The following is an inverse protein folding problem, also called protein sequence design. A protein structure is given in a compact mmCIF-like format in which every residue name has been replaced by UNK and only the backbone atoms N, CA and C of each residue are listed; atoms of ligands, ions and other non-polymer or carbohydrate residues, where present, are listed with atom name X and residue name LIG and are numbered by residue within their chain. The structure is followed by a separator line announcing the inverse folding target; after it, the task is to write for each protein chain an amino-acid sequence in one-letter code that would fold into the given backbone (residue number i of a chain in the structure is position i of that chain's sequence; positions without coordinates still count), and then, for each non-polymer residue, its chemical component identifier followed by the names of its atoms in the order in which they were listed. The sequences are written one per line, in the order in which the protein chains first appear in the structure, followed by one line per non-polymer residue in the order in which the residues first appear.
data_IF_266226765912
#
_entry.id   IF_266226765912
#
_cell.length_a   1.000
_cell.length_b   1.000
_cell.length_c   1.000
_cell.angle_alpha   90.00
_cell.angle_beta   90.00
_cell.angle_gamma   90.00
#
_symmetry.space_group_name_H-M   'P 1'
#
loop_
_entity.id
_entity.type
_entity.pdbx_description
1 polymer ?
#
# COMPACT_ATOMS: atom_id res chain seq x y z
N UNK A 1 -15.60 59.56 79.74
CA UNK A 1 -16.93 59.74 78.45
C UNK A 1 -16.17 58.84 77.80
N UNK A 2 -16.54 58.01 77.08
CA UNK A 2 -16.63 57.12 76.32
C UNK A 2 -15.57 57.75 75.07
N UNK A 3 -14.57 56.54 74.10
CA UNK A 3 -15.42 55.38 73.57
C UNK A 3 -13.89 54.58 73.35
N UNK A 4 -14.22 52.90 73.86
CA UNK A 4 -13.40 51.97 73.08
C UNK A 4 -13.08 51.98 71.45
N UNK A 5 -12.05 51.44 71.35
CA UNK A 5 -11.64 50.78 69.37
C UNK A 5 -10.31 50.00 69.90
N UNK A 6 -10.64 48.55 69.76
CA UNK A 6 -9.40 47.70 69.78
C UNK A 6 -8.73 47.80 68.81
N UNK A 7 -7.63 48.49 68.56
CA UNK A 7 -6.92 47.89 67.28
C UNK A 7 -6.00 46.84 67.16
N UNK A 8 -6.24 45.92 66.43
CA UNK A 8 -6.17 44.23 66.17
C UNK A 8 -5.21 44.93 64.79
N UNK A 9 -3.73 45.06 65.15
CA UNK A 9 -3.55 44.81 64.21
C UNK A 9 -2.83 43.25 63.53
N UNK A 10 -3.32 42.77 62.70
CA UNK A 10 -3.27 41.87 61.72
C UNK A 10 -1.78 41.68 60.85
N UNK A 11 -0.92 41.00 61.45
CA UNK A 11 0.04 40.90 60.40
C UNK A 11 -0.04 40.16 59.48
N UNK A 12 -0.58 40.80 58.36
CA UNK A 12 -0.42 39.84 57.24
C UNK A 12 0.67 39.17 56.47
N UNK A 13 1.08 38.13 56.73
CA UNK A 13 2.21 37.47 55.95
C UNK A 13 2.10 37.18 54.83
N UNK A 14 2.24 38.21 53.63
CA UNK A 14 2.28 38.08 52.36
C UNK A 14 3.17 36.57 52.18
N UNK A 15 2.57 35.24 52.35
CA UNK A 15 2.98 34.28 51.50
C UNK A 15 3.16 34.53 50.25
N UNK A 16 3.96 35.31 49.75
CA UNK A 16 4.35 34.91 47.72
C UNK A 16 4.56 33.60 47.74
N UNK A 17 3.06 32.79 47.89
CA UNK A 17 3.36 31.63 46.94
C UNK A 17 3.65 31.87 45.57
N UNK A 18 4.72 31.79 44.79
CA UNK A 18 5.07 31.65 43.85
C UNK A 18 4.19 31.22 43.00
N UNK A 19 3.16 31.48 42.11
CA UNK A 19 2.71 30.54 41.36
C UNK A 19 3.38 30.31 40.28
N UNK A 20 4.08 29.20 40.48
CA UNK A 20 4.39 28.26 39.67
C UNK A 20 3.47 27.72 38.37
N UNK A 21 3.65 28.57 37.67
CA UNK A 21 2.32 28.59 36.84
C UNK A 21 2.69 27.05 35.92
N UNK A 22 1.74 25.76 36.18
CA UNK A 22 1.97 24.84 35.69
C UNK A 22 2.60 25.13 34.15
N UNK A 23 3.64 24.96 33.66
CA UNK A 23 4.15 24.77 32.92
C UNK A 23 3.45 23.48 32.27
N UNK A 24 2.06 23.85 31.74
CA UNK A 24 1.30 22.59 31.00
C UNK A 24 2.45 21.57 30.06
N UNK A 25 2.35 20.59 30.51
CA UNK A 25 3.43 19.36 30.08
C UNK A 25 2.88 19.10 28.33
N UNK A 26 4.02 18.95 27.76
CA UNK A 26 3.68 18.87 26.19
C UNK A 26 2.87 17.87 26.16
N UNK A 27 1.97 17.52 25.33
CA UNK A 27 1.12 16.32 25.01
C UNK A 27 2.21 14.99 24.41
N UNK A 28 1.64 13.94 25.30
CA UNK A 28 2.95 12.85 24.60
C UNK A 28 2.91 12.25 23.66
N UNK A 29 3.97 12.14 23.44
CA UNK A 29 4.59 11.74 21.86
C UNK A 29 4.30 10.47 21.38
N UNK A 30 3.64 10.79 19.75
CA UNK A 30 3.73 9.56 19.59
C UNK A 30 4.29 8.67 18.93
N UNK A 31 4.51 7.20 19.24
CA UNK A 31 5.42 6.55 18.69
C UNK A 31 4.75 5.48 17.79
N UNK A 32 5.95 4.71 17.09
CA UNK A 32 5.66 3.80 16.11
C UNK A 32 5.27 1.96 16.84
N UNK A 33 5.32 1.21 15.83
CA UNK A 33 5.28 0.08 16.76
C UNK A 33 6.62 -0.84 17.23
N UNK A 34 7.76 0.01 16.81
CA UNK A 34 8.81 -0.69 17.84
C UNK A 34 9.38 0.68 18.49
N UNK A 35 8.22 1.10 19.29
CA UNK A 35 8.32 2.35 20.22
C UNK A 35 9.41 3.59 20.09
N UNK A 36 9.70 4.09 18.85
CA UNK A 36 10.58 4.81 18.32
C UNK A 36 9.01 5.76 18.24
N UNK A 37 9.97 7.21 18.35
CA UNK A 37 9.11 8.76 18.41
C UNK A 37 8.74 8.90 16.71
N UNK A 38 7.77 8.94 16.30
CA UNK A 38 7.32 9.51 15.39
C UNK A 38 7.75 10.81 14.86
N UNK A 39 8.10 11.30 13.54
CA UNK A 39 8.67 12.55 13.13
C UNK A 39 8.21 12.90 12.26
N UNK A 40 8.47 14.32 11.90
CA UNK A 40 7.88 14.90 10.53
C UNK A 40 9.08 14.36 9.80
N UNK A 41 8.41 14.78 8.06
CA UNK A 41 9.09 14.18 6.88
C UNK A 41 9.49 12.55 6.76
N UNK A 42 9.00 11.93 7.73
CA UNK A 42 9.40 10.32 7.97
C UNK A 42 8.12 9.52 7.78
N UNK A 43 8.01 8.63 6.55
CA UNK A 43 6.96 7.86 6.27
C UNK A 43 6.72 6.81 7.36
N UNK A 44 5.91 6.30 7.02
CA UNK A 44 4.72 5.44 7.98
C UNK A 44 3.56 5.06 7.63
N UNK A 45 3.48 3.73 7.71
CA UNK A 45 1.68 3.26 7.55
C UNK A 45 1.68 3.16 8.57
N UNK A 46 0.14 3.85 7.90
CA UNK A 46 -0.80 3.63 9.22
C UNK A 46 -1.65 1.80 9.05
N UNK A 47 -1.77 1.29 10.24
CA UNK A 47 -2.05 0.19 10.20
C UNK A 47 -2.90 -0.32 10.89
N UNK A 48 -4.70 -0.75 10.69
CA UNK A 48 -5.18 -1.67 11.57
C UNK A 48 -4.70 -2.20 12.75
N UNK A 49 -5.07 -1.81 13.74
CA UNK A 49 -5.02 -3.00 14.96
C UNK A 49 -5.97 -3.95 14.77
N UNK A 50 -5.67 -5.17 14.85
CA UNK A 50 -6.60 -6.47 14.70
C UNK A 50 -7.41 -6.97 15.89
N UNK A 51 -8.90 -6.73 15.40
CA UNK A 51 -9.92 -6.97 16.37
C UNK A 51 -10.02 -8.52 17.03
N UNK A 52 -9.43 -9.70 15.90
CA UNK A 52 -9.21 -11.22 16.29
C UNK A 52 -8.09 -10.99 16.48
N UNK A 53 -7.64 -12.45 17.63
CA UNK A 53 -6.41 -12.45 17.86
C UNK A 53 -5.82 -13.31 16.52
N UNK A 54 -4.55 -13.17 16.49
CA UNK A 54 -3.95 -14.37 15.73
C UNK A 54 -3.95 -15.54 16.70
N UNK A 55 -4.22 -16.32 16.23
CA UNK A 55 -4.80 -17.65 16.50
C UNK A 55 -3.52 -18.78 16.31
N UNK A 56 -2.64 -17.98 15.33
CA UNK A 56 -1.39 -19.26 14.64
C UNK A 56 -1.91 -20.08 13.39
N UNK A 57 -2.63 -20.41 13.17
CA UNK A 57 -3.16 -21.28 12.53
C UNK A 57 -3.65 -20.35 10.78
N UNK A 58 -2.85 -19.62 10.70
CA UNK A 58 -3.44 -19.08 9.14
C UNK A 58 -2.25 -17.94 9.35
N UNK A 59 -2.01 -17.47 8.11
CA UNK A 59 -1.35 -15.56 7.70
C UNK A 59 -2.36 -15.29 8.04
N UNK A 60 -2.25 -14.72 9.16
CA UNK A 60 -3.30 -13.21 9.81
C UNK A 60 -3.42 -12.19 8.48
N UNK A 61 -4.88 -12.06 8.07
CA UNK A 61 -5.30 -11.29 6.94
C UNK A 61 -5.00 -9.49 7.51
N UNK A 62 -3.39 -9.19 7.68
CA UNK A 62 -2.64 -8.33 8.33
C UNK A 62 -2.60 -7.32 7.16
N UNK A 63 -3.71 -6.99 6.91
CA UNK A 63 -3.74 -5.30 6.78
C UNK A 63 -5.09 -4.65 6.27
N UNK A 64 -5.74 -3.89 6.55
CA UNK A 64 -6.39 -3.43 5.71
C UNK A 64 -6.42 -1.52 5.83
N UNK A 65 -5.12 -1.53 5.56
CA UNK A 65 -4.24 0.07 5.33
C UNK A 65 -4.97 1.12 4.34
N UNK A 66 -4.83 2.15 4.61
CA UNK A 66 -5.23 3.07 3.62
C UNK A 66 -4.78 3.33 2.09
N UNK A 67 -5.77 3.73 1.19
CA UNK A 67 -5.29 3.37 -0.22
C UNK A 67 -6.34 5.03 -0.73
N UNK A 68 -5.30 5.72 -1.67
CA UNK A 68 -6.23 6.20 -2.60
C UNK A 68 -6.51 6.01 -3.97
N UNK A 69 -7.76 6.12 -3.54
CA UNK A 69 -8.30 5.61 -5.23
C UNK A 69 -9.42 6.46 -5.89
N UNK A 70 -9.61 6.76 -7.31
CA UNK A 70 -10.81 7.23 -8.10
C UNK A 70 -12.14 7.54 -7.01
N UNK A 71 -12.68 8.97 -7.37
CA UNK A 71 -13.99 9.20 -6.87
C UNK A 71 -14.76 8.15 -7.34
N UNK A 72 -15.04 7.89 -8.97
CA UNK A 72 -15.39 7.33 -9.62
C UNK A 72 -14.76 7.21 -11.37
N UNK A 73 -15.28 6.48 -12.08
CA UNK A 73 -14.90 6.24 -13.55
C UNK A 73 -14.75 7.89 -14.11
N UNK A 74 -16.18 8.48 -13.76
CA UNK A 74 -16.52 10.42 -14.49
C UNK A 74 -15.94 11.11 -13.42
N UNK A 75 -14.96 10.81 -12.32
CA UNK A 75 -14.54 11.67 -11.28
C UNK A 75 -12.99 10.57 -10.57
N UNK A 76 -12.19 10.99 -11.52
CA UNK A 76 -11.06 10.56 -11.25
C UNK A 76 -10.20 11.43 -10.17
N UNK A 77 -10.29 12.79 -9.97
CA UNK A 77 -10.09 13.65 -8.95
C UNK A 77 -11.17 14.37 -8.69
N UNK A 78 -10.64 14.84 -6.75
CA UNK A 78 -9.47 14.44 -6.14
C UNK A 78 -9.96 13.02 -5.91
N UNK A 79 -8.49 12.18 -5.73
CA UNK A 79 -8.68 10.94 -4.92
C UNK A 79 -9.29 10.46 -3.68
N UNK A 80 -9.92 9.64 -3.46
CA UNK A 80 -10.56 9.12 -2.08
C UNK A 80 -9.70 8.77 -1.31
N UNK A 81 -9.85 8.75 -0.09
CA UNK A 81 -8.83 7.80 0.75
C UNK A 81 -10.10 6.58 1.29
N UNK A 82 -9.40 5.53 0.74
CA UNK A 82 -10.50 3.92 1.23
C UNK A 82 -9.19 3.19 2.14
N UNK A 83 -9.98 2.10 2.44
CA UNK A 83 -9.28 1.06 3.05
C UNK A 83 -9.49 -0.41 1.84
N UNK A 84 -8.69 -0.71 2.09
CA UNK A 84 -8.62 -2.32 1.11
C UNK A 84 -8.30 -3.49 2.01
N UNK A 85 -8.73 -4.40 2.19
CA UNK A 85 -8.85 -5.61 3.04
C UNK A 85 -7.65 -6.42 1.99
N UNK A 86 -6.50 -7.24 2.87
CA UNK A 86 -5.43 -7.27 2.61
C UNK A 86 -4.70 -6.89 2.36
N UNK A 87 -4.52 -4.89 2.36
CA UNK A 87 -2.95 -4.32 1.74
C UNK A 87 -2.58 -3.41 2.63
N UNK A 88 -1.17 -3.35 2.99
CA UNK A 88 -0.80 -2.57 4.26
C UNK A 88 -0.66 -1.44 4.02
N UNK A 89 -1.26 -0.56 2.78
CA UNK A 89 -1.65 0.84 2.44
C UNK A 89 -0.59 1.35 2.30
N UNK A 90 -0.70 2.90 2.20
CA UNK A 90 0.36 3.66 1.24
C UNK A 90 0.63 4.39 2.50
N UNK A 91 2.01 4.62 2.34
CA UNK A 91 2.93 5.39 2.94
C UNK A 91 2.74 7.12 3.60
N UNK A 92 2.49 7.61 4.40
CA UNK A 92 1.65 9.06 4.88
C UNK A 92 3.36 9.29 5.67
N UNK A 93 3.27 10.76 5.78
CA UNK A 93 4.25 11.91 6.32
C UNK A 93 2.69 12.66 7.53
N UNK A 94 3.28 12.62 8.54
CA UNK A 94 2.42 13.84 9.25
C UNK A 94 3.57 15.47 9.54
N UNK A 95 2.59 16.53 9.20
CA UNK A 95 2.98 17.72 9.37
C UNK A 95 2.17 18.21 10.69
N UNK A 96 2.91 18.70 11.85
CA UNK A 96 2.18 19.41 12.99
C UNK A 96 1.56 20.61 13.02
N UNK A 97 1.04 21.08 13.66
CA UNK A 97 0.27 22.42 13.55
C UNK A 97 1.77 23.73 13.54
N UNK A 98 2.78 23.50 14.48
CA UNK A 98 3.96 23.43 14.87
C UNK A 98 5.20 22.74 14.31
N UNK A 99 5.34 22.95 12.94
CA UNK A 99 6.58 22.16 12.65
C UNK A 99 8.10 22.20 13.20
N UNK A 100 8.15 23.09 14.29
CA UNK A 100 9.53 23.53 14.62
C UNK A 100 9.90 22.49 15.75
N UNK A 101 9.30 21.81 15.99
CA UNK A 101 9.35 20.68 17.00
C UNK A 101 9.64 19.38 16.06
N UNK A 102 9.48 19.38 15.29
CA UNK A 102 9.89 17.71 14.76
C UNK A 102 9.66 16.52 15.07
N UNK A 103 8.16 16.81 15.92
CA UNK A 103 8.04 14.94 16.87
C UNK A 103 6.14 15.22 16.84
N UNK A 104 5.71 14.12 16.16
CA UNK A 104 4.13 14.18 16.40
C UNK A 104 4.00 13.96 17.62
N UNK A 105 2.64 14.61 18.59
CA UNK A 105 2.46 14.73 19.62
C UNK A 105 0.73 14.25 19.82
N UNK A 106 0.30 13.41 20.17
CA UNK A 106 -0.92 13.19 20.62
C UNK A 106 -1.98 14.54 20.72
N UNK A 107 -3.50 14.41 20.09
CA UNK A 107 -4.23 15.32 20.41
C UNK A 107 -3.74 16.85 19.65
N UNK A 108 -2.55 17.07 19.27
CA UNK A 108 -2.15 18.02 18.22
C UNK A 108 -2.56 18.13 16.82
N UNK A 109 -3.03 18.96 16.53
CA UNK A 109 -3.22 19.68 14.93
C UNK A 109 -2.02 19.43 13.89
N UNK A 110 -2.61 18.45 13.36
CA UNK A 110 -2.01 18.13 11.76
C UNK A 110 -2.38 17.37 10.94
N UNK A 111 -1.24 17.75 9.39
CA UNK A 111 -2.01 17.32 8.37
C UNK A 111 -1.46 15.52 8.18
N UNK A 112 -1.95 15.29 7.32
CA UNK A 112 -1.79 14.02 7.15
C UNK A 112 -1.52 14.09 5.67
N UNK A 113 -0.21 13.69 4.79
CA UNK A 113 -0.22 13.47 3.78
C UNK A 113 0.17 12.08 2.81
N UNK A 114 -0.25 11.53 1.64
CA UNK A 114 0.32 10.29 1.30
C UNK A 114 1.09 10.16 0.57
N UNK A 115 2.39 9.83 1.11
CA UNK A 115 3.58 10.26 0.12
C UNK A 115 3.85 9.25 -1.22
N UNK A 116 3.09 9.66 -1.84
CA UNK A 116 2.75 9.26 -3.73
C UNK A 116 2.50 10.55 -4.85
N UNK A 117 3.15 9.96 -5.92
CA UNK A 117 2.29 10.94 -7.01
C UNK A 117 2.02 10.09 -7.67
N UNK A 118 0.55 11.26 -8.19
CA UNK A 118 -0.69 11.03 -8.47
C UNK A 118 -0.45 11.68 -10.01
N UNK A 119 -1.74 10.84 -10.50
CA UNK A 119 -1.61 11.58 -12.35
C UNK A 119 -3.01 13.16 -11.66
N UNK A 120 -3.07 13.25 -10.57
CA UNK A 120 -4.05 14.77 -10.05
C UNK A 120 -3.48 15.70 -10.12
N UNK A 121 -3.17 16.70 -10.25
CA UNK A 121 -3.29 18.18 -9.86
C UNK A 121 -3.39 18.61 -8.89
N UNK A 122 -4.09 17.78 -7.82
CA UNK A 122 -4.24 18.18 -6.27
C UNK A 122 -3.44 17.66 -5.75
N UNK A 123 -3.40 18.07 -4.67
CA UNK A 123 -2.30 17.37 -3.70
C UNK A 123 -2.91 16.42 -2.86
N UNK A 124 -1.78 15.40 -2.64
CA UNK A 124 -2.14 14.31 -1.35
C UNK A 124 -2.30 14.20 -0.41
N UNK A 125 -2.70 15.74 0.62
CA UNK A 125 -2.48 15.72 1.47
C UNK A 125 -4.26 16.23 1.92
N UNK A 126 -4.58 15.15 3.13
CA UNK A 126 -5.91 14.82 3.48
C UNK A 126 -6.43 15.81 3.67
N UNK A 127 -7.66 15.74 3.79
CA UNK A 127 -8.97 16.88 4.08
C UNK A 127 -9.96 16.26 3.90
N UNK A 128 -10.86 16.66 5.13
CA UNK A 128 -12.86 16.53 5.12
C UNK A 128 -13.03 17.02 3.92
N UNK A 129 -14.10 16.13 3.07
CA UNK A 129 -14.68 16.89 2.01
C UNK A 129 -16.38 17.07 2.45
N UNK A 130 -16.57 18.34 1.25
CA UNK A 130 -17.91 18.45 1.66
C UNK A 130 -18.98 17.24 1.63
N UNK A 131 -19.99 17.67 2.46
CA UNK A 131 -20.99 16.91 2.82
C UNK A 131 -21.70 15.98 1.96
N UNK A 132 -21.61 14.67 1.54
CA UNK A 132 -22.17 13.49 0.36
C UNK A 132 -23.78 13.22 0.78
N UNK A 133 -24.84 14.11 0.55
CA UNK A 133 -25.87 13.74 0.74
C UNK A 133 -26.46 12.68 0.27
N UNK A 134 -26.05 12.34 -0.59
CA UNK A 134 -26.25 10.45 -1.32
C UNK A 134 -26.21 9.61 -0.14
N UNK A 135 -24.99 9.99 0.51
CA UNK A 135 -24.83 8.99 1.62
C UNK A 135 -24.36 9.34 2.64
N UNK A 136 -24.96 10.24 3.42
CA UNK A 136 -25.10 10.99 4.95
C UNK A 136 -23.86 11.23 5.40
N UNK A 137 -23.02 11.52 5.13
CA UNK A 137 -21.27 10.77 4.98
C UNK A 137 -20.24 12.14 4.86
N UNK A 138 -19.77 12.57 5.94
CA UNK A 138 -18.44 13.02 5.69
C UNK A 138 -17.27 12.24 5.23
N UNK A 139 -16.81 12.64 3.93
CA UNK A 139 -16.11 11.34 3.80
C UNK A 139 -14.36 12.38 3.82
N UNK A 140 -13.33 11.82 3.97
CA UNK A 140 -11.41 12.04 3.78
C UNK A 140 -11.17 11.73 2.25
N UNK A 141 -11.17 12.88 1.95
CA UNK A 141 -10.74 12.56 0.48
C UNK A 141 -9.47 13.39 0.18
N UNK A 142 -8.08 13.88 -0.77
CA UNK A 142 -7.47 14.77 -1.00
C UNK A 142 -7.49 15.67 -1.79
N UNK A 143 -6.53 16.35 -1.95
CA UNK A 143 -6.90 17.52 -2.30
C UNK A 143 -6.84 18.95 -1.17
N UNK A 144 -6.11 18.57 -0.51
CA UNK A 144 -5.86 19.59 0.67
C UNK A 144 -4.84 20.19 0.58
N UNK A 145 -4.82 21.26 1.71
CA UNK A 145 -3.68 22.31 1.51
C UNK A 145 -2.84 21.79 2.89
N UNK A 146 -1.32 21.80 2.64
CA UNK A 146 -0.80 21.45 3.87
C UNK A 146 -0.05 22.93 4.42
N UNK A 147 -0.16 22.72 5.69
CA UNK A 147 -0.11 24.41 6.50
C UNK A 147 -0.82 24.84 6.49
N UNK A 148 -0.32 26.30 7.01
CA UNK A 148 -1.36 27.57 7.09
C UNK A 148 -2.85 27.55 8.03
N UNK A 149 -2.33 26.95 9.45
CA UNK A 149 -3.58 26.78 10.41
C UNK A 149 -4.64 28.40 10.52
N UNK A 150 -5.86 28.27 9.81
CA UNK A 150 -6.78 29.02 9.49
C UNK A 150 -8.24 28.59 9.53
N UNK A 151 -9.44 29.21 9.30
CA UNK A 151 -10.42 28.89 9.00
C UNK A 151 -10.84 28.27 7.67
N UNK A 152 -9.94 29.30 6.65
CA UNK A 152 -9.88 28.32 5.12
C UNK A 152 -8.86 26.86 5.20
N UNK A 153 -8.03 26.98 6.17
CA UNK A 153 -7.22 25.41 5.97
C UNK A 153 -8.10 24.37 6.87
N UNK A 154 -9.52 24.68 7.80
CA UNK A 154 -9.86 24.09 8.93
C UNK A 154 -10.39 22.65 8.37
N UNK A 155 -10.34 22.04 7.35
CA UNK A 155 -10.95 20.65 6.94
C UNK A 155 -9.86 19.75 6.65
N UNK A 156 -8.16 20.40 6.77
CA UNK A 156 -7.20 19.41 6.33
C UNK A 156 -6.82 19.17 7.92
N UNK A 157 -6.90 19.54 8.66
CA UNK A 157 -6.35 19.21 10.18
C UNK A 157 -7.30 18.16 10.94
N UNK A 158 -6.43 17.11 11.37
CA UNK A 158 -6.60 16.18 11.83
C UNK A 158 -5.97 15.56 13.18
N UNK A 159 -5.94 14.63 14.23
CA UNK A 159 -5.25 14.79 15.40
C UNK A 159 -5.46 13.18 15.39
N UNK A 160 -4.20 12.67 16.09
CA UNK A 160 -3.79 11.41 16.36
C UNK A 160 -4.17 11.08 18.26
N UNK A 161 -5.23 10.46 18.64
CA UNK A 161 -5.45 10.38 19.98
C UNK A 161 -5.18 8.80 20.54
N UNK A 162 -5.28 8.81 22.03
CA UNK A 162 -4.70 7.45 22.45
C UNK A 162 -6.15 6.70 22.60
N UNK A 163 -5.93 5.44 22.19
CA UNK A 163 -7.43 4.34 21.98
C UNK A 163 -6.79 3.18 22.92
N UNK A 164 -7.10 3.08 23.90
CA UNK A 164 -6.45 1.70 24.51
C UNK A 164 -5.29 2.17 24.97
N UNK A 165 -4.42 0.63 24.30
CA UNK A 165 -3.06 0.62 24.41
C UNK A 165 -2.22 1.44 23.11
N UNK A 166 -3.21 1.82 21.54
CA UNK A 166 -3.09 2.39 20.31
C UNK A 166 -3.56 3.81 20.07
N UNK A 167 -3.95 3.58 18.43
CA UNK A 167 -4.30 4.96 18.30
C UNK A 167 -5.37 5.42 17.52
N UNK A 168 -6.43 6.73 17.42
CA UNK A 168 -7.29 6.72 16.41
C UNK A 168 -6.96 8.05 15.78
N UNK A 169 -7.23 8.10 14.80
CA UNK A 169 -7.16 9.45 13.73
C UNK A 169 -9.02 9.99 14.48
N UNK A 170 -8.84 11.41 14.63
CA UNK A 170 -10.13 12.05 14.65
C UNK A 170 -10.06 13.34 14.02
N UNK A 171 -10.85 13.79 13.76
CA UNK A 171 -11.69 15.32 12.92
C UNK A 171 -11.98 16.14 14.28
N UNK A 172 -10.85 17.12 14.42
CA UNK A 172 -11.40 17.69 15.62
C UNK A 172 -10.62 18.89 15.77
N UNK A 173 -10.44 19.63 14.80
CA UNK A 173 -9.23 20.67 14.75
C UNK A 173 -9.67 21.76 15.55
N UNK A 174 -8.37 22.47 16.21
CA UNK A 174 -8.53 23.67 16.86
C UNK A 174 -7.35 24.60 16.69
N UNK A 175 -7.35 25.11 15.14
CA UNK A 175 -6.78 25.92 14.42
C UNK A 175 -7.40 27.10 14.35
N UNK A 176 -8.22 27.21 14.33
CA UNK A 176 -9.68 28.53 14.30
C UNK A 176 -10.23 28.28 15.93
N UNK A 177 -10.02 29.45 16.57
CA UNK A 177 -10.13 29.49 17.88
C UNK A 177 -12.15 29.96 17.67
N UNK A 178 -12.53 30.45 17.05
CA UNK A 178 -13.79 30.66 17.11
C UNK A 178 -15.14 29.90 16.15
N UNK A 179 -13.91 28.76 15.48
CA UNK A 179 -14.71 28.01 14.10
C UNK A 179 -15.13 26.77 15.31
N UNK A 180 -16.68 26.16 15.51
CA UNK A 180 -16.83 25.00 15.51
C UNK A 180 -17.26 23.91 14.74
N UNK A 181 -15.60 23.26 14.38
CA UNK A 181 -15.66 21.74 13.29
C UNK A 181 -17.16 21.34 14.36
N UNK A 182 -17.00 19.90 13.33
CA UNK A 182 -17.17 18.39 13.74
C UNK A 182 -15.97 18.01 14.59
N UNK A 183 -16.63 17.03 15.42
CA UNK A 183 -15.43 16.50 16.41
C UNK A 183 -16.19 15.40 16.07
N UNK A 184 -15.85 14.38 15.67
CA UNK A 184 -15.54 13.06 15.16
C UNK A 184 -14.39 11.71 14.87
N UNK A 185 -14.45 10.46 15.66
CA UNK A 185 -13.59 9.61 14.86
C UNK A 185 -13.64 9.72 13.55
N UNK A 186 -12.36 9.54 12.60
CA UNK A 186 -12.30 9.28 11.66
C UNK A 186 -12.16 7.36 11.81
N UNK A 187 -13.23 6.60 10.69
CA UNK A 187 -12.56 5.70 10.42
C UNK A 187 -13.98 4.85 9.18
N UNK A 188 -14.39 3.67 9.23
CA UNK A 188 -14.44 2.81 7.91
C UNK A 188 -16.09 2.91 7.66
N UNK A 189 -16.70 3.72 6.44
CA UNK A 189 -17.92 3.41 6.03
C UNK A 189 -18.28 2.62 4.74
N UNK A 190 -18.67 1.79 4.86
CA UNK A 190 -18.98 0.97 4.02
C UNK A 190 -20.18 1.35 2.42
N UNK A 191 -19.88 1.59 1.47
CA UNK A 191 -20.55 2.27 0.87
C UNK A 191 -21.96 1.11 0.22
N UNK A 192 -22.81 1.73 -0.69
CA UNK A 192 -23.68 0.70 -1.14
C UNK A 192 -23.13 -0.03 -2.19
N UNK A 193 -21.62 0.08 -3.02
CA UNK A 193 -21.34 -0.84 -4.31
C UNK A 193 -20.24 -1.64 -3.32
N UNK A 194 -20.15 -1.52 -1.72
CA UNK A 194 -18.80 -2.43 -1.05
C UNK A 194 -17.70 -1.89 -0.80
N UNK A 195 -17.55 -0.83 -0.94
CA UNK A 195 -16.19 -0.14 -0.98
C UNK A 195 -15.97 0.41 0.75
N UNK A 196 -14.93 0.54 1.13
CA UNK A 196 -14.35 0.20 2.80
C UNK A 196 -13.92 2.13 2.49
N UNK A 197 -14.78 2.96 2.49
CA UNK A 197 -14.16 4.55 2.40
C UNK A 197 -13.92 5.16 3.81
N UNK A 198 -13.06 6.22 3.42
CA UNK A 198 -12.67 6.68 4.92
C UNK A 198 -13.00 7.92 5.32
N UNK A 199 -14.33 7.98 6.44
CA UNK A 199 -14.93 8.96 6.66
C UNK A 199 -15.31 9.22 8.37
N UNK A 200 -15.96 10.17 8.51
CA UNK A 200 -16.11 10.42 10.26
C UNK A 200 -17.14 9.39 10.82
N UNK A 201 -16.75 8.40 11.46
CA UNK A 201 -17.79 7.65 12.15
C UNK A 201 -17.91 7.58 13.16
N UNK A 202 -19.25 6.78 14.59
CA UNK A 202 -18.83 6.68 15.63
C UNK A 202 -17.94 6.33 16.23
N UNK A 203 -17.56 4.97 15.82
CA UNK A 203 -16.46 3.93 15.62
C UNK A 203 -15.10 4.33 14.89
N UNK A 204 -13.89 4.13 16.02
CA UNK A 204 -13.00 4.66 15.23
C UNK A 204 -12.44 3.52 14.31
N UNK A 205 -11.37 3.74 13.39
CA UNK A 205 -10.45 3.20 12.96
C UNK A 205 -9.11 3.05 13.76
N UNK A 206 -9.17 1.60 14.46
CA UNK A 206 -7.80 1.33 15.87
C UNK A 206 -6.49 1.22 15.30
N UNK A 207 -5.78 2.26 14.58
CA UNK A 207 -4.67 1.46 14.33
C UNK A 207 -3.24 1.79 15.16
N UNK A 208 -2.11 1.35 14.72
CA UNK A 208 -0.41 1.19 14.81
C UNK A 208 -0.11 2.24 13.60
N UNK A 209 1.42 3.21 14.28
CA UNK A 209 2.34 3.39 13.10
C UNK A 209 3.24 2.55 12.78
N UNK A 210 3.72 2.09 11.80
CA UNK A 210 4.84 1.09 11.34
C UNK A 210 5.96 2.07 10.42
N UNK A 211 6.67 2.18 11.38
CA UNK A 211 7.93 3.56 9.90
C UNK A 211 8.09 2.17 8.96
N UNK A 212 8.44 3.35 7.69
CA UNK A 212 8.84 2.82 6.64
C UNK A 212 10.29 3.17 6.71
N UNK A 213 10.83 1.78 6.53
CA UNK A 213 12.08 0.94 6.97
C UNK A 213 12.65 1.60 5.29
N UNK A 214 13.36 2.67 4.71
CA UNK A 214 13.80 3.00 3.35
C UNK A 214 15.46 2.39 4.20
N UNK A 215 15.83 1.47 3.47
CA UNK A 215 17.37 0.38 3.61
C UNK A 215 17.69 1.62 2.84
N UNK A 216 17.97 2.64 3.14
CA UNK A 216 19.47 3.79 2.72
C UNK A 216 20.69 3.06 2.88
N UNK A 217 21.06 2.12 1.64
CA UNK A 217 22.52 1.49 1.31
C UNK A 217 23.41 2.82 1.68
N UNK A 218 23.93 3.20 2.48
CA UNK A 218 24.98 4.00 2.38
C UNK A 218 25.90 3.69 1.61
N UNK A 219 26.06 4.45 0.50
CA UNK A 219 27.24 4.55 -0.23
C UNK A 219 28.71 5.50 0.69
N UNK A 220 29.12 4.74 1.72
CA UNK A 220 30.40 5.18 2.31
C UNK A 220 31.69 5.26 1.32
N UNK A 221 32.27 5.72 0.91
CA UNK A 221 33.41 5.69 0.15
C UNK A 221 34.32 5.78 0.98
N UNK A 222 34.57 4.54 1.37
CA UNK A 222 35.46 3.72 2.12
C UNK A 222 35.57 2.26 1.23
N UNK A 223 36.66 1.93 1.03
CA UNK A 223 37.19 1.11 0.03
C UNK A 223 36.56 -0.33 1.06
N UNK A 224 35.35 -0.62 1.13
CA UNK A 224 35.24 -2.14 1.42
C UNK A 224 34.64 -3.25 0.45
N UNK A 225 35.92 -3.69 -0.31
CA UNK A 225 35.90 -5.10 -0.85
C UNK A 225 34.51 -5.70 -0.56
N UNK A 226 33.32 -5.81 -0.98
CA UNK A 226 32.02 -6.16 -0.83
C UNK A 226 32.47 -7.27 -1.40
N UNK A 227 32.42 -8.69 -0.84
CA UNK A 227 32.27 -9.98 -1.09
C UNK A 227 30.64 -10.08 -1.66
N UNK A 228 30.50 -10.39 -3.33
CA UNK A 228 29.63 -10.35 -4.22
C UNK A 228 28.35 -11.70 -3.25
N UNK A 229 27.47 -11.23 -2.63
CA UNK A 229 26.72 -12.53 -2.41
C UNK A 229 26.31 -13.28 -3.49
N UNK A 230 26.61 -14.62 -3.08
CA UNK A 230 25.73 -15.65 -4.39
C UNK A 230 24.91 -15.30 -5.01
N UNK A 231 24.89 -15.44 -6.35
CA UNK A 231 23.87 -14.90 -7.29
C UNK A 231 23.02 -15.93 -7.03
N UNK A 232 21.25 -15.03 -7.24
CA UNK A 232 20.11 -16.18 -6.99
C UNK A 232 20.32 -17.62 -7.77
N UNK A 233 19.66 -18.81 -7.04
CA UNK A 233 19.71 -19.95 -7.57
C UNK A 233 19.48 -19.82 -9.52
N UNK A 234 19.56 -20.46 -10.11
CA UNK A 234 19.24 -20.52 -11.37
C UNK A 234 17.88 -21.42 -11.80
N UNK A 235 16.82 -20.72 -12.51
CA UNK A 235 15.79 -21.79 -12.93
C UNK A 235 16.52 -23.00 -13.61
N UNK A 236 16.28 -24.21 -13.52
CA UNK A 236 16.78 -25.09 -14.54
C UNK A 236 14.84 -25.89 -14.73
N UNK A 237 15.05 -26.20 -16.51
CA UNK A 237 13.93 -27.16 -17.47
C UNK A 237 13.91 -28.32 -16.70
N UNK A 238 12.56 -28.97 -17.51
CA UNK A 238 12.29 -30.54 -16.33
C UNK A 238 13.45 -31.53 -16.64
N UNK A 239 14.22 -30.88 -17.88
CA UNK A 239 15.88 -31.68 -18.35
C UNK A 239 16.95 -31.88 -17.34
N UNK A 240 17.06 -31.08 -16.28
CA UNK A 240 17.76 -30.08 -15.62
C UNK A 240 18.45 -29.11 -15.87
N UNK A 241 18.49 -28.72 -17.32
CA UNK A 241 19.19 -27.77 -17.88
C UNK A 241 18.46 -26.11 -17.72
N UNK A 242 19.69 -25.49 -17.75
CA UNK A 242 19.59 -23.87 -16.99
C UNK A 242 18.65 -23.41 -18.15
N UNK A 243 17.39 -22.79 -17.76
CA UNK A 243 16.78 -21.66 -18.44
C UNK A 243 17.58 -20.30 -18.81
N UNK A 244 17.16 -20.10 -20.02
CA UNK A 244 17.89 -19.50 -20.77
C UNK A 244 17.41 -18.41 -21.10
N UNK A 245 17.53 -16.83 -21.30
CA UNK A 245 16.76 -15.34 -21.67
C UNK A 245 16.71 -15.70 -23.55
N UNK A 246 16.03 -15.40 -24.05
CA UNK A 246 15.70 -15.70 -25.63
C UNK A 246 15.49 -17.23 -25.73
N UNK A 247 15.25 -17.85 -24.77
CA UNK A 247 15.00 -19.31 -25.10
C UNK A 247 13.29 -19.53 -25.49
N UNK A 248 13.04 -20.87 -26.01
CA UNK A 248 11.38 -20.47 -26.20
C UNK A 248 11.02 -22.29 -24.93
N UNK A 249 10.25 -21.52 -24.32
CA UNK A 249 9.64 -22.91 -23.20
C UNK A 249 7.86 -23.17 -23.11
N UNK A 250 7.84 -24.45 -22.60
CA UNK A 250 6.63 -24.30 -22.13
C UNK A 250 6.81 -24.08 -20.72
N UNK A 251 5.46 -23.54 -20.31
CA UNK A 251 5.46 -23.47 -18.40
C UNK A 251 3.99 -24.52 -18.46
N UNK A 252 4.22 -25.43 -17.99
CA UNK A 252 3.33 -27.06 -17.48
C UNK A 252 3.45 -27.22 -16.50
N UNK A 253 1.92 -27.88 -15.87
CA UNK A 253 1.94 -27.89 -14.43
C UNK A 253 2.56 -29.20 -13.73
N UNK A 254 3.55 -28.93 -13.05
CA UNK A 254 4.45 -29.83 -12.34
C UNK A 254 4.06 -31.39 -11.73
N UNK A 255 2.72 -31.46 -11.79
CA UNK A 255 2.10 -32.69 -11.49
C UNK A 255 1.90 -34.04 -12.63
N UNK A 256 1.51 -32.96 -13.52
CA UNK A 256 1.32 -33.52 -14.76
C UNK A 256 1.67 -32.39 -15.92
N UNK A 257 3.00 -32.85 -16.26
CA UNK A 257 3.69 -31.91 -17.40
C UNK A 257 3.44 -32.16 -18.35
N UNK A 258 2.66 -33.17 -19.00
CA UNK A 258 2.20 -33.32 -20.71
C UNK A 258 0.81 -33.11 -20.60
N UNK A 259 0.35 -32.92 -18.88
CA UNK A 259 -1.54 -32.64 -19.45
C UNK A 259 -2.04 -31.57 -19.58
N UNK A 260 -0.84 -30.93 -19.71
CA UNK A 260 -1.64 -28.82 -19.47
C UNK A 260 -0.18 -28.09 -19.84
N UNK A 261 -0.67 -26.69 -19.90
CA UNK A 261 0.59 -25.71 -20.36
C UNK A 261 -0.33 -24.46 -20.38
N UNK A 262 0.61 -23.44 -20.47
CA UNK A 262 -0.10 -22.24 -20.61
C UNK A 262 -0.42 -21.46 -21.98
N UNK A 263 -1.60 -20.96 -22.48
CA UNK A 263 -1.80 -20.60 -23.77
C UNK A 263 -2.90 -19.16 -23.72
N UNK A 264 -3.14 -18.86 -25.05
CA UNK A 264 -3.74 -17.22 -24.91
C UNK A 264 -5.47 -17.74 -25.32
N UNK A 265 -6.22 -17.20 -24.74
CA UNK A 265 -7.22 -17.37 -24.98
C UNK A 265 -7.93 -15.64 -25.30
N UNK A 266 -9.59 -15.67 -25.76
CA UNK A 266 -10.31 -14.36 -25.90
C UNK A 266 -10.87 -14.67 -24.23
N UNK A 267 -11.45 -13.44 -24.05
CA UNK A 267 -12.20 -13.56 -22.50
C UNK A 267 -12.97 -12.30 -22.37
N UNK A 268 -14.08 -12.50 -23.42
CA UNK A 268 -15.12 -11.60 -23.15
C UNK A 268 -14.84 -10.33 -24.45
N UNK A 269 -13.92 -9.97 -24.33
CA UNK A 269 -13.09 -9.35 -25.87
C UNK A 269 -12.15 -9.56 -27.00
N UNK A 270 -12.43 -9.39 -27.80
CA UNK A 270 -11.40 -10.10 -29.40
C UNK A 270 -10.26 -9.76 -28.98
N UNK A 271 -9.82 -8.90 -27.96
CA UNK A 271 -8.25 -8.58 -27.45
C UNK A 271 -7.67 -7.31 -26.76
N UNK A 272 -7.09 -7.37 -25.57
CA UNK A 272 -5.87 -8.26 -25.97
C UNK A 272 -6.29 -9.68 -25.49
N UNK A 273 -5.95 -10.68 -25.50
CA UNK A 273 -5.71 -12.18 -25.19
C UNK A 273 -5.35 -12.44 -23.63
N UNK A 274 -5.92 -13.24 -22.95
CA UNK A 274 -5.30 -13.20 -21.37
C UNK A 274 -5.13 -14.99 -21.33
N UNK A 275 -4.01 -14.70 -20.73
CA UNK A 275 -3.43 -16.28 -20.17
C UNK A 275 -4.04 -16.81 -19.18
N UNK A 276 -4.45 -18.04 -19.85
CA UNK A 276 -5.15 -19.20 -19.52
C UNK A 276 -3.90 -20.50 -19.42
N UNK A 277 -4.66 -21.18 -18.15
CA UNK A 277 -4.22 -22.95 -18.53
C UNK A 277 -4.76 -23.92 -19.22
N UNK A 278 -4.53 -24.73 -20.19
CA UNK A 278 -4.91 -25.28 -20.73
C UNK A 278 -4.98 -26.98 -20.49
N UNK A 279 -5.86 -27.68 -21.02
CA UNK A 279 -5.35 -29.30 -20.58
C UNK A 279 -5.38 -29.97 -21.97
N UNK A 280 -5.18 -31.07 -21.72
CA UNK A 280 -4.28 -32.09 -22.67
C UNK A 280 -2.81 -31.61 -23.32
N UNK A 281 -2.27 -31.00 -23.82
CA UNK A 281 -1.14 -30.09 -24.48
C UNK A 281 -0.65 -29.48 -23.63
N UNK A 282 0.99 -29.19 -23.83
CA UNK A 282 2.03 -28.09 -23.38
C UNK A 282 1.68 -26.62 -23.77
N UNK A 283 0.29 -26.31 -24.25
CA UNK A 283 0.20 -24.94 -24.16
C UNK A 283 0.96 -24.27 -25.05
N UNK A 284 1.34 -23.09 -25.40
CA UNK A 284 2.06 -21.99 -26.61
C UNK A 284 3.90 -22.18 -26.00
N UNK A 285 4.45 -21.53 -26.80
CA UNK A 285 5.55 -21.29 -25.93
C UNK A 285 6.20 -20.52 -25.92
N UNK A 286 6.66 -19.86 -24.85
CA UNK A 286 7.25 -18.42 -24.31
C UNK A 286 8.73 -18.33 -24.14
N UNK A 287 8.93 -17.05 -23.97
CA UNK A 287 10.27 -16.48 -23.60
C UNK A 287 10.13 -15.62 -22.49
N UNK A 288 11.60 -15.66 -21.43
CA UNK A 288 11.95 -15.09 -20.57
C UNK A 288 12.87 -14.24 -20.71
N UNK A 289 12.29 -12.67 -20.51
CA UNK A 289 13.57 -11.45 -20.66
C UNK A 289 14.21 -10.92 -19.17
N UNK A 290 15.21 -11.14 -18.61
CA UNK A 290 15.27 -10.47 -16.86
C UNK A 290 15.73 -8.98 -17.24
N UNK A 291 16.03 -8.54 -15.92
CA UNK A 291 15.79 -7.27 -16.20
C UNK A 291 16.89 -6.66 -16.45
N UNK A 292 18.24 -7.63 -16.18
CA UNK A 292 19.58 -7.35 -16.23
C UNK A 292 19.72 -8.87 -17.85
N UNK A 293 19.78 -8.20 -18.81
CA UNK A 293 20.15 -8.71 -20.04
C UNK A 293 21.18 -9.38 -20.38
N UNK A 294 22.45 -9.15 -19.46
CA UNK A 294 23.77 -9.43 -19.46
C UNK A 294 24.12 -10.33 -19.18
N UNK A 295 23.50 -11.16 -18.39
CA UNK A 295 23.49 -12.65 -17.49
C UNK A 295 23.02 -14.03 -18.31
N UNK A 296 22.06 -13.23 -19.19
CA UNK A 296 21.92 -14.75 -19.89
C UNK A 296 21.01 -15.59 -19.55
N UNK A 297 20.91 -15.90 -18.32
CA UNK A 297 20.62 -17.28 -17.48
C UNK A 297 19.14 -16.53 -16.70
N UNK A 298 18.22 -17.49 -16.62
CA UNK A 298 17.01 -16.67 -15.84
C UNK A 298 17.07 -17.50 -14.53
N UNK A 299 16.73 -16.58 -13.60
CA UNK A 299 17.13 -17.05 -12.01
C UNK A 299 15.76 -16.75 -11.00
N UNK A 300 15.80 -17.24 -9.99
CA UNK A 300 14.81 -17.19 -9.09
C UNK A 300 14.54 -15.60 -8.47
N UNK A 301 13.24 -14.79 -8.13
CA UNK A 301 13.56 -13.84 -7.56
C UNK A 301 14.07 -12.64 -8.47
N UNK A 302 14.14 -12.53 -9.61
CA UNK A 302 14.45 -11.62 -10.69
C UNK A 302 13.42 -11.29 -11.46
N UNK A 303 13.18 -9.79 -11.35
CA UNK A 303 12.17 -9.39 -12.27
C UNK A 303 12.47 -10.06 -13.73
N UNK A 304 11.55 -9.92 -14.17
CA UNK A 304 11.89 -10.69 -15.67
C UNK A 304 10.34 -10.22 -16.24
N UNK A 305 10.33 -9.99 -17.61
CA UNK A 305 8.97 -9.71 -18.96
C UNK A 305 9.05 -11.61 -19.47
N UNK A 306 7.67 -11.86 -19.63
CA UNK A 306 7.47 -13.00 -20.27
C UNK A 306 6.67 -12.75 -21.29
N UNK A 307 6.72 -13.40 -22.13
CA UNK A 307 5.88 -13.20 -23.81
C UNK A 307 5.70 -14.26 -24.50
N UNK A 308 4.71 -14.86 -24.99
CA UNK A 308 4.73 -15.66 -26.17
C UNK A 308 5.26 -15.75 -27.24
N UNK A 309 5.76 -16.57 -27.77
CA UNK A 309 6.73 -16.38 -29.03
C UNK A 309 6.17 -17.02 -30.12
N UNK A 310 4.29 -16.68 -30.08
CA UNK A 310 3.79 -17.19 -30.96
C UNK A 310 3.26 -15.71 -31.56
N UNK A 311 2.61 -15.73 -32.98
CA UNK A 311 1.81 -14.75 -34.05
C UNK A 311 0.77 -14.60 -33.46
N UNK A 312 -0.45 -13.67 -33.11
CA UNK A 312 -1.64 -13.42 -32.70
C UNK A 312 -1.92 -12.36 -33.40
N UNK A 313 -3.51 -12.58 -33.92
CA UNK A 313 -4.27 -11.86 -34.85
C UNK A 313 -4.30 -10.51 -34.07
N UNK A 314 -4.44 -10.55 -32.50
CA UNK A 314 -4.02 -8.65 -31.82
C UNK A 314 -3.20 -8.57 -32.26
N UNK A 315 -3.81 -6.82 -32.26
CA UNK A 315 -2.44 -5.77 -32.39
C UNK A 315 -1.48 -5.41 -31.37
N UNK A 316 -2.06 -5.49 -30.15
CA UNK A 316 -1.30 -5.95 -29.04
C UNK A 316 -0.16 -6.93 -28.99
N UNK A 317 0.69 -6.60 -28.27
CA UNK A 317 1.70 -7.55 -28.00
C UNK A 317 1.42 -8.48 -26.73
N UNK A 318 2.35 -9.68 -27.16
CA UNK A 318 1.94 -11.02 -26.23
C UNK A 318 2.55 -10.66 -24.81
N UNK A 319 3.29 -9.76 -24.78
CA UNK A 319 3.77 -9.33 -23.37
C UNK A 319 3.17 -9.60 -22.26
N UNK A 320 3.30 -10.41 -21.43
CA UNK A 320 2.55 -10.31 -20.21
C UNK A 320 2.99 -9.09 -19.54
N UNK A 321 1.35 -9.17 -18.68
CA UNK A 321 0.58 -7.76 -18.20
C UNK A 321 -0.40 -7.99 -16.65
N UNK A 322 0.04 -7.30 -15.88
CA UNK A 322 -1.17 -7.64 -14.82
C UNK A 322 -2.14 -6.98 -15.13
N UNK A 323 -3.72 -7.03 -15.30
CA UNK A 323 -4.62 -6.32 -15.71
C UNK A 323 -5.04 -5.60 -14.46
N UNK A 324 -5.81 -4.29 -14.82
CA UNK A 324 -6.46 -3.79 -13.99
C UNK A 324 -7.76 -4.45 -13.19
N UNK A 325 -7.69 -4.56 -11.81
CA UNK A 325 -8.37 -5.17 -11.44
C UNK A 325 -10.07 -5.74 -11.52
N UNK A 326 -10.85 -7.35 -11.45
CA UNK A 326 -11.58 -7.00 -12.38
C UNK A 326 -12.55 -7.18 -10.83
N UNK A 327 -13.56 -6.17 -11.09
CA UNK A 327 -14.39 -6.23 -9.75
C UNK A 327 -15.61 -7.13 -9.61
N UNK A 328 -15.69 -7.61 -10.79
CA UNK A 328 -17.09 -8.48 -11.17
C UNK A 328 -16.46 -9.70 -10.64
N UNK A 329 -15.30 -10.05 -10.49
CA UNK A 329 -15.14 -11.44 -10.32
C UNK A 329 -13.92 -11.60 -8.73
N UNK A 330 -14.04 -10.07 -8.30
CA UNK A 330 -12.75 -9.90 -7.55
C UNK A 330 -11.44 -10.23 -7.64
N UNK A 331 -10.41 -10.43 -8.76
CA UNK A 331 -9.17 -10.82 -9.61
C UNK A 331 -8.51 -9.70 -9.71
N UNK A 332 -7.50 -10.06 -9.54
CA UNK A 332 -6.18 -9.38 -10.83
C UNK A 332 -5.65 -10.41 -11.53
N UNK A 333 -5.83 -10.35 -12.71
CA UNK A 333 -5.61 -11.26 -13.73
C UNK A 333 -4.44 -10.79 -14.76
N UNK A 334 -3.91 -12.27 -14.96
CA UNK A 334 -2.34 -11.95 -16.53
C UNK A 334 -3.11 -11.88 -17.63
N UNK A 335 -2.77 -11.05 -18.50
CA UNK A 335 -3.31 -10.65 -19.42
C UNK A 335 -2.20 -9.92 -20.63
N UNK A 336 -2.22 -9.89 -22.08
CA UNK A 336 -1.12 -9.82 -22.72
C UNK A 336 -1.17 -8.12 -22.81
N UNK A 337 -0.73 -7.58 -24.05
CA UNK A 337 -0.39 -6.18 -24.15
C UNK A 337 0.26 -5.48 -23.66
N UNK A 338 1.51 -5.65 -22.93
CA UNK A 338 2.25 -5.67 -22.23
C UNK A 338 3.29 -4.28 -23.13
N UNK A 339 4.09 -4.01 -22.16
CA UNK A 339 5.59 -2.90 -23.04
C UNK A 339 6.80 -4.31 -22.35
N UNK A 340 7.89 -4.52 -23.56
CA UNK A 340 8.95 -5.21 -23.10
C UNK A 340 10.34 -3.99 -22.51
N UNK A 341 10.93 -4.67 -21.69
CA UNK A 341 11.60 -3.22 -20.87
C UNK A 341 11.35 -2.50 -20.28
N UNK A 342 11.79 -0.87 -20.18
CA UNK A 342 11.73 0.13 -19.59
C UNK A 342 11.37 -0.17 -18.18
N UNK A 343 12.53 -0.39 -17.26
CA UNK A 343 11.82 -0.94 -15.45
C UNK A 343 11.60 0.02 -15.31
N UNK A 344 10.40 0.50 -14.52
CA UNK A 344 10.20 1.72 -13.93
C UNK A 344 8.47 1.41 -13.71
N UNK A 345 7.76 2.93 -13.20
CA UNK A 345 6.10 2.72 -12.72
C UNK A 345 5.37 2.50 -13.88
N UNK A 346 6.17 2.95 -14.96
CA UNK A 346 4.62 3.29 -16.18
C UNK A 346 4.94 1.52 -17.02
N UNK A 347 5.86 1.22 -16.10
CA UNK A 347 6.30 -1.07 -17.07
C UNK A 347 5.46 -1.87 -15.84
N UNK A 348 5.40 -1.46 -14.88
CA UNK A 348 5.65 -2.08 -13.19
C UNK A 348 4.75 -3.46 -13.44
N UNK A 349 3.47 -3.29 -13.87
CA UNK A 349 2.57 -4.33 -14.31
C UNK A 349 3.10 -5.61 -15.06
N UNK A 350 4.28 -5.13 -15.46
CA UNK A 350 4.87 -6.06 -16.67
C UNK A 350 5.44 -7.32 -16.52
N UNK A 351 6.03 -6.90 -15.11
CA UNK A 351 7.37 -7.46 -14.62
C UNK A 351 6.98 -8.05 -13.46
N UNK A 352 7.26 -9.55 -13.76
CA UNK A 352 7.00 -10.78 -13.19
C UNK A 352 7.98 -11.59 -12.38
N UNK A 353 8.28 -12.63 -11.99
CA UNK A 353 9.16 -13.35 -10.79
C UNK A 353 8.81 -15.09 -11.24
N UNK A 354 9.96 -15.76 -10.89
CA UNK A 354 9.90 -16.83 -10.88
C UNK A 354 10.74 -17.10 -9.80
N UNK A 355 9.74 -18.34 -8.45
CA UNK A 355 10.54 -18.28 -7.52
C UNK A 355 10.13 -20.06 -7.00
N UNK A 356 11.14 -20.82 -6.41
CA UNK A 356 11.12 -21.23 -5.92
C UNK A 356 10.07 -22.24 -4.88
N UNK A 357 9.29 -23.20 -5.39
CA UNK A 357 8.09 -23.61 -4.75
C UNK A 357 8.01 -25.16 -4.56
N UNK A 358 8.32 -25.82 -2.95
CA UNK A 358 8.41 -26.96 -3.23
C UNK A 358 9.99 -28.00 -3.97
N UNK A 359 9.63 -28.76 -5.08
CA UNK A 359 10.87 -29.36 -5.38
C UNK A 359 10.39 -28.93 -7.48
N UNK A 360 9.58 -27.65 -6.97
CA UNK A 360 9.49 -26.81 -8.80
C UNK A 360 9.18 -25.53 -8.65
N UNK A 361 8.68 -24.86 -9.25
CA UNK A 361 8.47 -23.52 -9.53
C UNK A 361 7.11 -22.92 -9.27
N UNK A 362 7.19 -21.58 -9.03
CA UNK A 362 5.79 -20.84 -9.13
C UNK A 362 6.11 -19.31 -10.10
N UNK A 363 5.21 -18.66 -10.20
CA UNK A 363 5.17 -17.34 -11.20
C UNK A 363 4.35 -16.71 -10.18
N UNK A 364 5.34 -15.11 -9.88
CA UNK A 364 4.92 -14.28 -8.72
C UNK A 364 4.59 -13.06 -9.16
N UNK A 365 3.87 -12.06 -9.22
CA UNK A 365 3.65 -10.67 -9.33
C UNK A 365 4.19 -10.27 -8.22
N UNK A 366 5.74 -9.92 -8.28
CA UNK A 366 5.99 -8.89 -6.77
C UNK A 366 7.44 -7.97 -7.94
N UNK A 367 6.93 -7.18 -8.56
CA UNK A 367 8.18 -6.63 -9.15
C UNK A 367 8.49 -5.58 -8.22
N UNK A 368 10.20 -5.47 -8.50
CA UNK A 368 11.35 -4.26 -7.79
C UNK A 368 11.58 -3.27 -8.88
N UNK A 369 10.97 -3.00 -9.97
CA UNK A 369 11.14 -2.06 -10.81
C UNK A 369 10.83 -0.66 -10.45
N UNK A 370 10.09 -0.54 -9.45
CA UNK A 370 9.92 1.01 -8.75
C UNK A 370 9.78 0.90 -7.74
N UNK A 371 10.48 1.40 -6.69
CA UNK A 371 10.31 1.44 -5.77
C UNK A 371 9.47 2.26 -4.96
N UNK A 372 8.73 3.33 -5.60
CA UNK A 372 7.89 4.17 -5.15
C UNK A 372 6.48 3.52 -5.72
N UNK A 373 6.37 2.76 -6.24
CA UNK A 373 5.05 1.86 -6.82
C UNK A 373 4.51 1.31 -5.70
N UNK A 374 3.12 1.19 -5.38
CA UNK A 374 2.35 0.33 -4.30
C UNK A 374 1.78 -0.76 -5.25
N UNK A 375 1.83 -1.93 -5.32
CA UNK A 375 1.25 -2.65 -5.94
C UNK A 375 0.92 -4.14 -5.13
N UNK A 376 0.21 -4.90 -4.90
CA UNK A 376 -0.19 -6.11 -4.41
C UNK A 376 0.89 -6.91 -4.65
N UNK A 377 1.90 -7.86 -3.96
CA UNK A 377 2.86 -8.87 -3.96
C UNK A 377 2.16 -9.94 -3.89
N UNK A 378 1.85 -10.89 -4.87
CA UNK A 378 0.91 -12.24 -4.35
C UNK A 378 1.62 -13.51 -5.38
N UNK A 379 1.40 -14.49 -5.29
CA UNK A 379 1.75 -15.70 -5.98
C UNK A 379 0.96 -15.90 -6.94
N UNK A 380 0.72 -15.83 -8.63
CA UNK A 380 0.03 -16.31 -9.64
C UNK A 380 -0.21 -17.67 -9.79
N UNK A 381 -1.91 -18.26 -9.11
CA UNK A 381 -2.41 -18.95 -9.48
C UNK A 381 -3.73 -18.79 -10.34
N UNK A 382 -4.66 -20.65 -10.38
CA UNK A 382 -5.31 -21.12 -11.52
C UNK A 382 -6.59 -20.08 -10.93
N UNK A 383 -7.62 -19.23 -11.49
CA UNK A 383 -8.95 -19.16 -11.37
C UNK A 383 -9.91 -19.86 -12.40
N UNK A 384 -11.11 -20.66 -12.18
CA UNK A 384 -11.59 -21.14 -12.93
C UNK A 384 -12.90 -20.53 -13.23
N UNK A 385 -13.44 -19.59 -14.58
CA UNK A 385 -14.25 -19.30 -14.62
C UNK A 385 -15.18 -19.53 -15.68
N UNK A 386 -16.04 -18.86 -16.72
CA UNK A 386 -16.51 -19.20 -17.49
C UNK A 386 -15.64 -18.97 -19.05
N UNK A 387 -14.65 -18.14 -18.81
CA UNK A 387 -13.80 -18.40 -20.09
C UNK A 387 -12.76 -19.12 -20.01
N UNK A 388 -12.52 -19.79 -18.93
CA UNK A 388 -11.74 -21.34 -18.63
C UNK A 388 -10.87 -20.88 -17.29
N UNK A 389 -9.34 -21.61 -17.18
CA UNK A 389 -8.56 -21.26 -16.39
C UNK A 389 -7.63 -20.02 -16.60
N UNK A 390 -7.92 -19.19 -15.91
CA UNK A 390 -7.12 -17.78 -16.03
C UNK A 390 -6.27 -17.60 -14.60
N UNK A 391 -5.11 -17.17 -15.58
CA UNK A 391 -3.82 -16.70 -14.55
C UNK A 391 -4.56 -15.63 -13.59
N UNK A 392 -4.36 -15.73 -12.50
CA UNK A 392 -4.87 -14.71 -11.12
C UNK A 392 -3.59 -14.40 -10.51
N UNK A 393 -3.72 -13.20 -9.62
CA UNK A 393 -3.33 -13.44 -8.17
C UNK A 393 -3.74 -14.37 -7.24
N UNK A 394 -3.07 -15.01 -6.75
CA UNK A 394 -4.21 -16.08 -5.84
C UNK A 394 -2.77 -16.17 -4.26
N UNK A 395 -3.05 -16.63 -3.32
CA UNK A 395 -2.53 -17.32 -1.82
C UNK A 395 -2.35 -18.74 -2.05
N UNK A 396 -2.83 -19.42 -3.17
CA UNK A 396 -2.36 -20.87 -3.80
C UNK A 396 -1.96 -20.61 -5.15
N UNK A 397 -0.57 -20.98 -5.21
CA UNK A 397 0.41 -20.81 -6.22
C UNK A 397 0.00 -21.89 -7.75
N UNK A 398 0.30 -21.14 -8.66
CA UNK A 398 0.11 -22.65 -9.96
C UNK A 398 1.57 -23.08 -10.35
N UNK A 399 1.67 -24.34 -9.37
CA UNK A 399 2.87 -25.28 -9.17
C UNK A 399 3.56 -25.77 -10.85
N UNK A 400 4.79 -24.75 -11.13
CA UNK A 400 4.50 -25.22 -12.53
C UNK A 400 6.53 -25.76 -12.89
N UNK A 401 6.58 -26.13 -13.99
CA UNK A 401 7.85 -26.49 -14.35
C UNK A 401 8.17 -25.81 -16.04
N UNK A 402 9.31 -26.01 -16.11
CA UNK A 402 9.40 -25.65 -17.53
C UNK A 402 9.93 -25.78 -18.19
N UNK A 403 9.47 -26.59 -19.33
CA UNK A 403 9.86 -27.67 -20.16
C UNK A 403 10.46 -26.63 -21.76
N UNK A 404 11.67 -27.34 -21.97
CA UNK A 404 12.22 -26.49 -23.34
C UNK A 404 11.43 -27.16 -24.53
N UNK A 405 11.09 -25.83 -25.63
CA UNK A 405 10.08 -25.99 -26.68
C UNK A 405 10.85 -27.21 -27.63
#
# INVERSE_FOLDING_TARGET
MNFMYLSFVLLFAFSTQLLLGASDASPKQVVDTEGKIVRVGVDYYIRPVPTTPCDGRGPCVVGSGFVLVAKSVNQTCPLNVVVVEGFRGQAVTFTPVNPKKGVIRISTDLNIKTSLNTSCNDSTVWKLDDFDDSTGQWFVTTGGVLGNPSKDTLSNWFKIEEYDDDYKLVFCPNVCNFCKPLCKNVGVFRDGNGNQRVALTDAPYIMTLVTLLVLVVGLSTKALIGEAGPAPEQVVDTSGKKVRAGGNYYIVPAASPNEGGLSLASTGEDCPLDVIAVDGYQGQPLTFIPINDKKGVIRVSTDLNIYFSTYTSCPQSTVWKLKDYDYSTAQWFVTTGGVLGNPGSQTVANWFKIDKYEDAYKLVYCPNVCNDCSYQCSDIGIYQDQYGKRLALSSEPYKVQFQQA
#
